data_IF_232554265484
#
_entry.id   IF_232554265484
#
_cell.length_a   1.000
_cell.length_b   1.000
_cell.length_c   1.000
_cell.angle_alpha   90.00
_cell.angle_beta   90.00
_cell.angle_gamma   90.00
#
_symmetry.space_group_name_H-M   'P 1'
#
loop_
_entity.id
_entity.type
_entity.pdbx_description
1 polymer ?
#
# COMPACT_ATOMS: atom_id res chain seq x y z
N UNK A 1 -45.39 -18.20 28.65
CA UNK A 1 -44.86 -16.33 27.99
C UNK A 1 -43.55 -16.30 29.35
N UNK A 2 -42.61 -17.02 29.00
CA UNK A 2 -41.81 -16.92 30.19
C UNK A 2 -41.28 -15.16 30.20
N UNK A 3 -41.10 -14.86 31.21
CA UNK A 3 -40.30 -13.62 31.72
C UNK A 3 -39.00 -13.61 31.23
N UNK A 4 -38.19 -13.20 30.29
CA UNK A 4 -37.19 -12.91 29.95
C UNK A 4 -36.39 -11.85 30.32
N UNK A 5 -36.06 -11.91 31.80
CA UNK A 5 -35.16 -11.12 32.04
C UNK A 5 -34.74 -9.63 31.74
N UNK A 6 -35.23 -8.01 32.11
CA UNK A 6 -34.43 -7.14 31.26
C UNK A 6 -33.52 -7.30 31.61
N UNK A 7 -32.68 -7.81 32.21
CA UNK A 7 -31.01 -8.05 32.14
C UNK A 7 -30.60 -9.04 30.82
N UNK A 8 -30.98 -9.98 30.71
CA UNK A 8 -30.83 -11.17 29.70
C UNK A 8 -31.18 -10.33 28.51
N UNK A 9 -32.06 -9.14 28.31
CA UNK A 9 -32.38 -8.62 26.87
C UNK A 9 -31.13 -7.55 26.69
N UNK A 10 -30.74 -7.02 27.36
CA UNK A 10 -29.75 -6.00 27.50
C UNK A 10 -28.59 -6.29 27.46
N UNK A 11 -27.95 -7.68 27.96
CA UNK A 11 -26.79 -8.63 27.64
C UNK A 11 -27.31 -8.78 26.22
N UNK A 12 -28.13 -9.37 25.35
CA UNK A 12 -28.17 -9.88 23.97
C UNK A 12 -27.85 -8.81 23.29
N UNK A 13 -28.42 -7.62 23.43
CA UNK A 13 -28.43 -6.47 22.70
C UNK A 13 -26.61 -6.16 22.83
N UNK A 14 -26.28 -5.83 23.58
CA UNK A 14 -24.66 -5.32 23.68
C UNK A 14 -24.24 -6.30 22.90
N UNK A 15 -24.20 -7.56 22.96
CA UNK A 15 -23.70 -8.56 22.64
C UNK A 15 -23.70 -8.77 20.79
N UNK A 16 -25.05 -8.18 20.36
CA UNK A 16 -25.07 -8.18 19.08
C UNK A 16 -24.60 -6.71 18.95
N UNK A 17 -24.54 -5.56 19.51
CA UNK A 17 -23.40 -4.42 18.64
C UNK A 17 -22.11 -4.84 19.06
N UNK A 18 -21.73 -4.97 19.07
CA UNK A 18 -20.06 -6.30 18.94
C UNK A 18 -19.80 -6.35 17.35
N UNK A 19 -20.95 -7.12 17.08
CA UNK A 19 -20.87 -7.18 15.62
C UNK A 19 -20.31 -6.11 13.88
N UNK A 20 -19.16 -5.42 14.78
CA UNK A 20 -18.87 -4.70 13.68
C UNK A 20 -17.99 -5.16 12.58
N UNK A 21 -18.56 -4.91 11.37
CA UNK A 21 -17.84 -5.36 10.25
C UNK A 21 -16.49 -5.03 9.94
N UNK A 22 -15.74 -6.18 9.91
CA UNK A 22 -13.94 -5.91 9.62
C UNK A 22 -14.78 -5.11 8.25
N UNK A 23 -14.15 -4.20 7.92
CA UNK A 23 -13.64 -4.18 6.66
C UNK A 23 -12.13 -3.97 6.28
N UNK A 24 -11.76 -4.94 5.54
CA UNK A 24 -10.38 -5.16 5.03
C UNK A 24 -10.22 -4.16 3.40
N UNK A 25 -9.05 -3.60 3.68
CA UNK A 25 -9.05 -2.94 1.92
C UNK A 25 -8.54 -4.05 1.27
N UNK A 26 -8.42 -4.17 0.18
CA UNK A 26 -7.79 -5.15 -0.90
C UNK A 26 -6.76 -4.08 -2.03
N UNK A 27 -6.07 -4.08 -1.19
CA UNK A 27 -4.57 -3.46 -2.20
C UNK A 27 -3.76 -4.47 -2.65
N UNK A 28 -3.44 -4.64 -3.58
CA UNK A 28 -2.22 -5.34 -4.70
C UNK A 28 -1.29 -4.63 -5.29
N UNK A 29 -0.25 -4.23 -4.93
CA UNK A 29 1.29 -3.07 -4.91
C UNK A 29 1.86 -4.04 -6.79
N UNK A 30 1.62 -3.69 -7.44
CA UNK A 30 2.81 -4.18 -8.33
C UNK A 30 3.90 -3.03 -8.64
N UNK A 31 4.82 -3.27 -9.34
CA UNK A 31 6.51 -1.98 -9.31
C UNK A 31 6.86 -2.71 -10.29
N UNK A 32 7.63 -2.54 -11.42
CA UNK A 32 8.32 -2.44 -12.49
C UNK A 32 9.01 -1.17 -13.03
N UNK A 33 10.20 -1.08 -13.73
CA UNK A 33 10.87 -0.40 -14.50
C UNK A 33 11.17 -0.39 -15.51
N UNK A 34 11.21 0.83 -16.46
CA UNK A 34 11.84 0.73 -17.70
C UNK A 34 13.28 1.88 -18.15
N UNK A 35 14.15 1.43 -18.16
CA UNK A 35 14.26 0.12 -18.62
C UNK A 35 14.48 -0.75 -17.16
N UNK A 36 14.72 -2.37 -17.26
CA UNK A 36 14.56 -3.09 -16.57
C UNK A 36 15.89 -2.85 -16.14
N UNK A 37 17.03 -2.19 -17.03
CA UNK A 37 18.54 -2.17 -16.57
C UNK A 37 19.01 -1.17 -17.07
N UNK A 38 20.19 -0.75 -16.66
CA UNK A 38 20.96 0.49 -17.44
C UNK A 38 22.03 0.41 -16.37
N UNK A 39 23.12 0.91 -16.65
CA UNK A 39 24.45 1.08 -16.11
C UNK A 39 24.84 2.62 -16.42
N UNK A 40 25.39 2.93 -14.73
CA UNK A 40 25.59 4.54 -14.62
C UNK A 40 27.00 4.19 -14.95
N UNK A 41 27.27 5.60 -15.29
CA UNK A 41 28.77 5.58 -15.04
C UNK A 41 29.58 7.03 -14.92
N UNK A 42 30.70 7.57 -14.31
CA UNK A 42 30.75 8.86 -13.62
C UNK A 42 29.60 9.58 -14.43
N UNK A 43 30.56 10.00 -16.14
CA UNK A 43 30.01 11.28 -17.19
C UNK A 43 28.39 11.02 -17.07
N UNK A 44 27.53 9.82 -17.21
CA UNK A 44 26.36 9.58 -17.24
C UNK A 44 25.20 8.71 -16.23
N UNK A 45 23.84 9.63 -15.76
CA UNK A 45 23.40 8.47 -14.68
C UNK A 45 22.82 7.80 -15.59
N UNK A 46 22.00 6.45 -15.00
CA UNK A 46 21.21 5.78 -15.44
C UNK A 46 19.74 6.25 -14.85
N UNK A 47 18.97 6.28 -16.48
CA UNK A 47 17.81 6.86 -15.66
C UNK A 47 16.73 5.83 -16.18
N UNK A 48 15.58 5.93 -15.58
CA UNK A 48 14.53 4.82 -15.31
C UNK A 48 13.19 5.63 -14.81
N UNK A 49 11.96 4.99 -15.73
CA UNK A 49 11.02 4.60 -15.30
C UNK A 49 10.18 4.27 -14.13
N UNK A 50 9.97 4.19 -12.95
CA UNK A 50 9.36 3.47 -12.05
C UNK A 50 7.61 3.63 -12.28
N UNK A 51 7.26 1.97 -12.63
CA UNK A 51 5.75 2.20 -13.18
C UNK A 51 5.25 1.91 -11.66
N UNK A 52 4.04 2.06 -10.95
CA UNK A 52 3.51 1.65 -9.67
C UNK A 52 2.03 1.27 -10.53
N UNK A 53 1.51 0.32 -10.27
CA UNK A 53 0.34 0.01 -10.58
C UNK A 53 -0.64 -1.13 -9.41
N UNK A 54 -1.58 -0.84 -9.04
CA UNK A 54 -2.55 -1.15 -7.98
C UNK A 54 -3.66 -2.49 -9.13
N UNK A 55 -3.16 -3.29 -8.41
CA UNK A 55 -4.32 -4.69 -9.25
C UNK A 55 -5.58 -4.62 -7.84
N UNK A 56 -5.37 -4.56 -6.78
CA UNK A 56 -6.12 -4.40 -5.94
C UNK A 56 -7.75 -3.75 -5.99
N UNK A 57 -8.63 -3.78 -5.43
CA UNK A 57 -10.02 -3.57 -5.55
C UNK A 57 -10.49 -2.46 -4.69
N UNK A 58 -8.94 -1.68 -3.84
CA UNK A 58 -9.54 -0.17 -3.09
C UNK A 58 -8.18 0.56 -3.74
N UNK A 59 -8.33 1.76 -3.41
CA UNK A 59 -7.24 2.47 -3.57
C UNK A 59 -6.06 2.96 -2.86
N UNK A 60 -4.91 3.18 -3.26
CA UNK A 60 -3.60 2.99 -2.39
C UNK A 60 -2.76 4.31 -2.68
N UNK A 61 -2.16 4.58 -1.38
CA UNK A 61 -1.33 5.60 -1.34
C UNK A 61 0.40 4.55 -1.29
N UNK A 62 1.19 4.91 -2.33
CA UNK A 62 1.88 4.76 -2.51
C UNK A 62 3.52 5.92 -1.73
N UNK A 63 4.32 5.73 -0.91
CA UNK A 63 5.56 6.27 -0.57
C UNK A 63 6.64 5.24 -0.87
N UNK A 64 7.52 6.26 -1.97
CA UNK A 64 8.99 5.51 -2.60
C UNK A 64 10.11 6.60 -1.71
N UNK A 65 10.96 5.82 -1.71
CA UNK A 65 12.36 5.93 -0.89
C UNK A 65 13.75 5.40 -1.98
N UNK A 66 14.70 6.15 -1.85
CA UNK A 66 16.08 5.51 -2.23
C UNK A 66 16.50 5.20 -0.85
N UNK A 67 17.11 3.87 -0.66
CA UNK A 67 18.31 3.18 0.21
C UNK A 67 19.45 2.81 -0.63
N UNK A 68 20.75 3.40 -0.28
CA UNK A 68 22.22 3.00 -0.74
C UNK A 68 22.82 2.06 0.73
N UNK A 69 23.58 1.29 -0.94
CA UNK A 69 24.23 0.44 0.52
C UNK A 69 25.17 1.13 1.20
N UNK A 70 25.81 1.10 2.38
CA UNK A 70 27.16 1.69 2.71
C UNK A 70 28.75 1.76 1.59
N UNK A 71 28.54 0.80 1.37
CA UNK A 71 29.83 0.44 0.18
C UNK A 71 29.68 1.41 -0.89
N UNK A 72 28.47 1.87 -1.37
CA UNK A 72 28.40 2.88 -2.42
C UNK A 72 29.06 3.98 -2.34
N UNK A 73 29.88 4.10 -2.69
CA UNK A 73 30.17 6.09 -2.28
C UNK A 73 30.57 6.67 -3.40
N UNK A 74 30.34 5.97 -4.71
CA UNK A 74 30.47 6.50 -6.12
C UNK A 74 29.59 7.33 -6.78
N UNK A 75 28.26 6.90 -6.48
CA UNK A 75 27.14 7.09 -7.35
C UNK A 75 25.57 7.39 -6.04
N UNK A 76 25.15 8.40 -6.24
CA UNK A 76 23.40 8.68 -5.86
C UNK A 76 22.67 8.14 -6.39
N UNK A 77 21.75 8.07 -5.67
CA UNK A 77 20.34 7.66 -6.19
C UNK A 77 19.03 8.90 -6.01
N UNK A 78 18.72 9.18 -6.72
CA UNK A 78 17.60 10.12 -6.15
C UNK A 78 16.50 9.48 -7.43
N UNK A 79 14.64 10.53 -6.70
CA UNK A 79 13.65 9.97 -6.59
C UNK A 79 13.02 11.55 -7.38
N UNK A 80 12.51 11.29 -8.41
CA UNK A 80 11.94 12.91 -8.87
C UNK A 80 10.61 12.44 -7.76
N UNK A 81 9.81 11.81 -8.19
CA UNK A 81 8.29 11.52 -6.83
C UNK A 81 8.84 10.55 -6.23
N UNK A 82 8.14 10.58 -4.77
CA UNK A 82 8.47 9.90 -3.62
C UNK A 82 6.74 9.54 -3.01
N UNK A 83 5.90 10.47 -3.83
CA UNK A 83 4.46 9.36 -2.74
C UNK A 83 3.60 9.67 -4.33
N UNK A 84 2.71 8.75 -4.58
CA UNK A 84 1.80 8.54 -5.49
C UNK A 84 0.58 8.11 -5.32
N UNK A 85 -0.62 8.53 -5.55
CA UNK A 85 -1.83 7.96 -4.92
C UNK A 85 -2.10 7.42 -6.86
N UNK A 86 -1.98 5.68 -6.34
CA UNK A 86 -2.93 4.84 -7.41
C UNK A 86 -4.21 4.10 -7.21
N UNK A 87 -5.03 4.38 -8.10
CA UNK A 87 -6.64 4.13 -8.09
C UNK A 87 -6.75 2.89 -8.21
N UNK A 88 -7.83 2.71 -7.24
CA UNK A 88 -8.22 0.45 -7.62
C UNK A 88 -8.50 0.15 -9.31
N UNK A 89 -7.77 -0.94 -10.13
CA UNK A 89 -8.40 -0.98 -11.19
C UNK A 89 -8.79 -1.82 -11.27
N UNK A 90 -10.58 -1.61 -10.73
CA UNK A 90 -11.52 -2.11 -10.98
C UNK A 90 -11.81 -2.69 -12.54
N UNK A 91 -11.83 -4.30 -12.25
CA UNK A 91 -12.27 -5.03 -13.39
C UNK A 91 -13.67 -5.27 -13.98
#
# INVERSE_FOLDING_TARGET
>A
MDSKSPLTVLIVIMLLSMSATVVSADVDISLSANPSSAEASPDEAAEYTILVRNTGDDDAAVSLSTQQGNDCNGFTSTLETTFVQVGSQSS
#
